data_IF_990352085780
#
_entry.id   IF_990352085780
#
_cell.length_a   1.000
_cell.length_b   1.000
_cell.length_c   1.000
_cell.angle_alpha   90.00
_cell.angle_beta   90.00
_cell.angle_gamma   90.00
#
_symmetry.space_group_name_H-M   'P 1'
#
loop_
_entity.id
_entity.type
_entity.pdbx_description
1 polymer ?
#
# COMPACT_ATOMS: atom_id res chain seq x y z
N UNK A 1 21.01 2.12 -24.86
CA UNK A 1 21.25 1.29 -23.29
C UNK A 1 19.77 0.52 -23.22
N UNK A 2 19.97 -1.09 -22.61
CA UNK A 2 18.92 -1.80 -22.92
C UNK A 2 18.25 -1.63 -22.04
N UNK A 3 16.78 -1.34 -21.82
CA UNK A 3 15.81 -1.71 -20.94
C UNK A 3 15.37 -3.11 -21.19
N UNK A 4 15.84 -3.31 -19.63
CA UNK A 4 15.09 -4.86 -19.65
C UNK A 4 14.24 -5.72 -20.00
N UNK A 5 14.19 -6.68 -20.55
CA UNK A 5 12.60 -8.02 -20.67
C UNK A 5 11.99 -7.66 -19.49
N UNK A 6 11.03 -7.58 -19.45
CA UNK A 6 10.32 -8.45 -18.55
C UNK A 6 10.52 -10.38 -19.10
N UNK A 7 10.94 -10.86 -17.68
CA UNK A 7 11.14 -12.51 -17.96
C UNK A 7 9.45 -13.23 -18.01
N UNK A 8 8.99 -13.44 -18.77
CA UNK A 8 7.67 -14.15 -19.03
C UNK A 8 7.47 -15.15 -18.24
N UNK A 9 6.92 -15.26 -17.07
CA UNK A 9 6.91 -16.52 -16.37
C UNK A 9 5.83 -17.17 -16.92
N UNK A 10 5.89 -18.63 -17.49
CA UNK A 10 4.96 -18.96 -18.49
C UNK A 10 3.91 -19.49 -17.37
N UNK A 11 2.53 -19.28 -18.19
CA UNK A 11 1.58 -19.62 -17.62
C UNK A 11 0.73 -21.05 -17.35
N UNK A 12 1.36 -22.06 -18.35
CA UNK A 12 1.03 -23.40 -19.18
C UNK A 12 0.42 -23.17 -20.38
N UNK A 13 0.56 -21.96 -20.77
CA UNK A 13 0.33 -21.98 -22.55
C UNK A 13 1.42 -22.35 -23.04
N UNK A 14 1.23 -23.84 -24.42
CA UNK A 14 2.53 -23.89 -24.71
C UNK A 14 2.75 -22.81 -25.81
N UNK A 15 4.41 -22.50 -26.19
CA UNK A 15 5.14 -21.88 -26.68
C UNK A 15 4.65 -21.26 -28.04
N UNK A 16 3.54 -22.30 -28.67
CA UNK A 16 3.06 -21.69 -29.60
C UNK A 16 1.97 -21.03 -30.89
N UNK A 17 1.76 -20.27 -30.09
CA UNK A 17 0.35 -19.44 -30.03
C UNK A 17 0.76 -17.78 -29.93
N UNK A 18 1.38 -17.11 -30.77
CA UNK A 18 1.87 -15.62 -30.80
C UNK A 18 0.14 -14.98 -30.95
N UNK A 19 -0.77 -15.27 -29.71
CA UNK A 19 -1.82 -14.36 -29.33
C UNK A 19 -1.06 -13.16 -29.43
N UNK A 20 -1.10 -12.08 -30.00
CA UNK A 20 -0.50 -11.10 -29.94
C UNK A 20 -1.00 -10.34 -28.47
N UNK A 21 0.34 -10.00 -27.57
CA UNK A 21 0.19 -9.09 -26.25
C UNK A 21 -0.64 -7.64 -27.30
N UNK A 22 -1.79 -7.01 -27.26
CA UNK A 22 -2.17 -6.34 -27.71
C UNK A 22 -2.38 -5.59 -26.46
N UNK A 23 -1.33 -5.62 -25.12
CA UNK A 23 -0.98 -4.21 -24.55
C UNK A 23 -2.53 -4.63 -23.35
N UNK A 24 -3.12 -5.46 -23.36
CA UNK A 24 -5.04 -5.62 -22.69
C UNK A 24 -4.36 -6.89 -21.31
N UNK A 25 -3.37 -7.21 -21.66
CA UNK A 25 -3.28 -7.91 -19.90
C UNK A 25 -2.76 -7.33 -18.70
N UNK A 26 -2.98 -7.54 -17.91
CA UNK A 26 -2.03 -6.63 -16.56
C UNK A 26 -0.66 -7.01 -16.51
N UNK A 27 0.07 -6.31 -15.57
CA UNK A 27 1.17 -6.86 -15.38
C UNK A 27 1.53 -7.40 -13.94
N UNK A 28 2.27 -8.80 -14.19
CA UNK A 28 1.78 -9.24 -12.81
C UNK A 28 3.03 -9.86 -11.89
N UNK A 29 3.40 -9.43 -11.12
CA UNK A 29 4.94 -9.00 -10.31
C UNK A 29 4.77 -10.34 -8.98
N UNK A 30 5.81 -11.15 -8.87
CA UNK A 30 5.69 -11.66 -7.64
C UNK A 30 3.91 -12.53 -7.24
N UNK A 31 3.57 -12.69 -8.39
CA UNK A 31 1.95 -13.38 -7.96
C UNK A 31 1.02 -11.97 -7.81
N UNK A 32 1.48 -11.07 -7.95
CA UNK A 32 0.35 -9.53 -7.51
C UNK A 32 0.18 -8.88 -8.59
N UNK A 33 -1.05 -9.18 -9.25
CA UNK A 33 -1.83 -8.56 -10.54
C UNK A 33 -2.29 -6.96 -10.50
N UNK A 34 -2.32 -6.27 -11.19
CA UNK A 34 -2.98 -4.61 -11.33
C UNK A 34 -1.94 -4.09 -10.38
N UNK A 35 -0.49 -4.28 -10.74
CA UNK A 35 0.02 -2.80 -9.74
C UNK A 35 -0.25 -1.33 -10.15
N UNK A 36 -0.84 -0.84 -10.98
CA UNK A 36 -1.73 0.52 -10.93
C UNK A 36 -2.71 0.94 -10.85
N UNK A 37 -3.42 0.20 -9.70
CA UNK A 37 -4.39 0.67 -9.42
C UNK A 37 -5.79 -0.54 -9.90
N UNK A 38 -6.45 -0.75 -8.95
CA UNK A 38 -7.70 -1.61 -9.86
C UNK A 38 -8.28 -1.42 -8.45
N UNK A 39 -8.39 -2.24 -7.52
CA UNK A 39 -9.07 -1.85 -5.96
C UNK A 39 -8.01 -1.57 -5.13
N UNK A 40 -8.74 -0.59 -3.88
CA UNK A 40 -7.50 -0.54 -2.70
C UNK A 40 -7.44 -1.80 -2.32
N UNK A 41 -6.31 -1.81 -1.56
CA UNK A 41 -5.80 -3.23 -0.82
C UNK A 41 -6.01 -2.78 0.74
N UNK A 42 -6.80 -3.05 1.61
CA UNK A 42 -6.36 -2.82 3.14
C UNK A 42 -5.47 -4.12 3.63
N UNK A 43 -4.69 -3.39 4.11
CA UNK A 43 -3.42 -3.76 4.84
C UNK A 43 -3.51 -4.26 6.63
N UNK A 44 -3.70 -5.52 7.15
CA UNK A 44 -4.33 -6.00 8.22
C UNK A 44 -2.47 -5.82 9.21
N UNK A 45 -2.98 -6.03 10.40
CA UNK A 45 -1.52 -5.57 11.50
C UNK A 45 -1.21 -4.29 11.34
N UNK A 46 -1.64 -3.17 10.70
CA UNK A 46 -1.87 -2.11 10.65
C UNK A 46 -1.98 -1.19 11.08
N UNK A 47 -2.32 -0.12 12.03
CA UNK A 47 -3.18 0.92 12.79
C UNK A 47 -2.05 2.68 12.65
N UNK A 48 -3.16 3.46 12.21
CA UNK A 48 -2.19 4.66 12.94
C UNK A 48 -3.20 5.53 14.05
N UNK A 49 -2.03 5.75 14.56
CA UNK A 49 -2.47 6.90 15.62
C UNK A 49 -2.85 8.17 15.61
N UNK A 50 -3.77 8.74 15.09
CA UNK A 50 -4.03 10.12 14.74
C UNK A 50 -3.47 11.34 15.15
N UNK A 51 -3.58 11.96 16.16
CA UNK A 51 -2.80 12.75 17.18
C UNK A 51 -1.10 12.47 17.32
N UNK A 52 -0.81 11.51 17.05
CA UNK A 52 0.58 10.97 16.30
C UNK A 52 0.69 11.35 15.27
N UNK A 53 0.57 11.22 14.31
CA UNK A 53 0.42 10.88 12.70
C UNK A 53 1.50 9.79 12.59
N UNK A 54 1.17 8.77 13.70
CA UNK A 54 2.01 7.64 13.89
C UNK A 54 1.97 6.28 13.50
N UNK A 55 2.23 5.74 12.50
CA UNK A 55 1.84 3.97 12.53
C UNK A 55 2.20 3.28 13.54
N UNK A 56 1.80 2.15 14.09
CA UNK A 56 1.80 0.73 14.86
C UNK A 56 1.51 -0.08 14.15
N UNK A 57 2.42 -1.33 13.91
CA UNK A 57 2.32 -2.41 13.15
C UNK A 57 2.34 -3.72 14.23
N UNK A 58 2.20 -5.04 14.04
CA UNK A 58 2.28 -6.34 14.61
C UNK A 58 2.81 -7.04 13.71
N UNK A 59 3.18 -7.96 13.96
CA UNK A 59 4.07 -9.03 13.19
C UNK A 59 3.84 -10.08 13.23
N UNK A 60 2.74 -10.89 14.50
CA UNK A 60 2.22 -11.53 14.52
C UNK A 60 0.68 -11.59 14.40
N UNK A 61 0.08 -12.26 13.02
CA UNK A 61 -1.10 -12.21 12.64
C UNK A 61 -1.90 -13.29 13.66
N UNK A 62 -2.10 -13.96 14.23
CA UNK A 62 -2.98 -14.04 15.35
C UNK A 62 -3.25 -12.84 16.77
N UNK A 63 -2.44 -12.07 16.68
CA UNK A 63 -2.69 -10.71 17.67
C UNK A 63 -3.48 -9.97 16.16
N UNK A 64 -3.58 -10.02 15.12
CA UNK A 64 -3.80 -8.76 14.53
C UNK A 64 -5.61 -8.06 15.22
N UNK A 65 -5.48 -6.92 15.35
CA UNK A 65 -6.45 -6.10 16.24
C UNK A 65 -6.48 -4.38 15.35
N UNK A 66 -8.33 -4.23 14.92
CA UNK A 66 -8.21 -2.96 14.76
C UNK A 66 -8.17 -1.92 16.48
N UNK A 67 -7.76 -0.73 16.07
CA UNK A 67 -7.48 0.36 16.98
C UNK A 67 -6.95 -0.14 18.29
N UNK A 68 -5.74 -1.01 18.09
CA UNK A 68 -4.46 -1.36 18.80
C UNK A 68 -3.52 -0.70 18.61
N UNK A 69 -2.85 -0.30 20.30
CA UNK A 69 -1.63 0.64 20.14
C UNK A 69 -0.81 0.15 20.96
N UNK A 70 -0.90 -0.96 21.51
CA UNK A 70 -0.34 -1.50 22.94
C UNK A 70 0.29 -3.35 22.90
N UNK A 71 1.13 -3.50 23.33
CA UNK A 71 1.16 -4.87 23.38
C UNK A 71 2.15 -5.58 22.11
N UNK A 72 1.13 -6.17 21.40
CA UNK A 72 2.09 -6.84 20.29
C UNK A 72 1.66 -5.53 19.01
N UNK A 73 1.30 -4.52 19.37
CA UNK A 73 1.35 -3.21 18.02
C UNK A 73 2.50 -2.30 18.82
N UNK A 74 3.66 -1.85 17.80
CA UNK A 74 4.77 -1.52 18.34
C UNK A 74 4.51 0.11 17.30
N UNK A 75 5.33 1.13 17.99
CA UNK A 75 5.36 2.25 17.20
C UNK A 75 6.57 2.02 16.43
N UNK A 76 6.63 2.69 14.90
CA UNK A 76 7.28 2.42 13.80
C UNK A 76 8.02 3.36 14.21
N UNK A 77 7.72 4.99 15.21
CA UNK A 77 9.21 5.69 15.66
C UNK A 77 9.28 6.77 15.01
N UNK A 78 8.17 6.82 13.84
CA UNK A 78 7.93 8.76 13.37
C UNK A 78 6.56 8.99 13.11
N UNK A 79 6.93 9.89 12.64
CA UNK A 79 5.05 10.52 12.15
C UNK A 79 5.12 10.34 11.12
N UNK A 80 3.82 10.13 10.02
CA UNK A 80 4.27 10.80 8.69
C UNK A 80 4.01 12.16 8.16
N UNK A 81 3.65 12.25 6.74
CA UNK A 81 3.77 13.95 6.89
C UNK A 81 2.38 14.81 7.21
N UNK A 82 2.48 15.89 7.20
CA UNK A 82 1.15 16.65 7.62
C UNK A 82 0.55 16.45 6.19
N UNK A 83 0.95 16.67 5.35
CA UNK A 83 0.29 16.75 3.70
C UNK A 83 0.28 15.75 2.90
N UNK A 84 -0.64 16.37 2.21
CA UNK A 84 -0.86 14.84 1.39
C UNK A 84 -0.23 15.62 -0.02
N UNK A 85 0.63 14.85 -0.70
CA UNK A 85 1.46 15.06 -2.00
C UNK A 85 1.79 13.99 -3.23
N UNK A 86 2.68 13.97 -3.92
CA UNK A 86 3.69 12.75 -3.86
C UNK A 86 4.69 12.68 -3.58
N UNK A 87 4.66 11.00 -3.08
CA UNK A 87 5.70 10.44 -2.28
C UNK A 87 7.24 10.92 -2.67
N UNK A 88 7.81 10.94 -1.46
CA UNK A 88 9.31 12.04 -2.01
C UNK A 88 10.81 10.88 -1.10
N UNK A 89 10.30 10.48 -0.09
CA UNK A 89 11.24 9.33 0.59
C UNK A 89 10.42 8.45 1.00
N UNK A 90 11.05 7.35 1.96
CA UNK A 90 10.60 6.26 3.00
C UNK A 90 11.18 6.09 4.14
N UNK A 91 10.95 6.31 5.51
CA UNK A 91 11.58 5.43 6.58
C UNK A 91 10.76 4.21 7.12
N UNK A 92 11.77 3.53 7.40
CA UNK A 92 11.37 1.95 8.30
C UNK A 92 11.72 2.73 9.80
N UNK A 93 11.25 1.64 10.77
CA UNK A 93 11.51 1.42 11.31
C UNK A 93 12.36 -0.19 11.84
N UNK A 94 13.44 -0.12 13.06
CA UNK A 94 14.55 -1.14 12.68
C UNK A 94 13.85 -2.45 13.41
N UNK A 95 12.87 -2.63 13.95
CA UNK A 95 12.23 -3.60 14.48
C UNK A 95 11.24 -4.03 13.30
N UNK A 96 10.83 -3.36 12.17
CA UNK A 96 10.21 -3.56 11.06
C UNK A 96 11.00 -3.07 9.38
N UNK A 97 12.21 -3.03 9.17
CA UNK A 97 12.96 -2.53 7.90
C UNK A 97 11.90 -3.46 6.69
N UNK A 98 11.18 -4.01 7.05
CA UNK A 98 10.24 -4.63 5.51
C UNK A 98 8.77 -3.50 5.32
N UNK A 99 8.63 -2.84 6.61
CA UNK A 99 7.74 -2.08 6.05
C UNK A 99 8.00 -0.15 6.05
N UNK A 100 8.24 -0.16 4.30
CA UNK A 100 8.69 1.58 4.02
C UNK A 100 7.53 2.32 4.56
N UNK A 101 7.17 3.50 5.32
CA UNK A 101 6.15 3.85 5.40
C UNK A 101 6.61 5.33 4.87
N UNK A 102 6.14 6.22 4.42
CA UNK A 102 5.93 7.66 4.20
C UNK A 102 6.99 8.54 4.94
N UNK A 103 8.23 9.44 4.26
CA UNK A 103 8.78 9.66 4.89
C UNK A 103 8.86 11.75 5.08
N UNK A 104 8.57 11.55 3.56
CA UNK A 104 8.94 13.03 2.58
C UNK A 104 7.69 13.00 1.52
N UNK A 105 7.11 14.08 1.23
CA UNK A 105 6.28 14.57 0.04
C UNK A 105 6.90 15.61 -0.56
N UNK A 106 6.81 15.94 -1.77
CA UNK A 106 7.25 17.08 -2.87
C UNK A 106 6.48 16.62 -3.97
N UNK A 107 6.39 17.90 -4.92
CA UNK A 107 5.27 18.26 -6.54
C UNK A 107 6.01 17.39 -7.25
N UNK A 108 6.78 16.41 -7.20
CA UNK A 108 7.37 15.52 -8.11
C UNK A 108 7.57 14.18 -8.65
N UNK A 109 6.95 13.27 -7.81
CA UNK A 109 7.21 11.71 -7.86
C UNK A 109 6.53 10.64 -8.23
N UNK A 110 6.52 9.95 -8.20
CA UNK A 110 5.61 8.29 -9.16
C UNK A 110 4.43 8.02 -8.33
N UNK A 111 4.25 8.41 -7.11
CA UNK A 111 2.85 7.25 -6.35
C UNK A 111 2.46 8.68 -5.42
N UNK A 112 1.60 8.76 -4.22
CA UNK A 112 0.99 9.28 -4.04
C UNK A 112 0.30 9.34 -2.48
N UNK A 113 0.82 10.02 -1.02
CA UNK A 113 0.66 9.86 -0.43
C UNK A 113 -0.77 10.91 0.06
N UNK A 114 -1.65 10.36 0.68
CA UNK A 114 -2.74 10.61 1.35
C UNK A 114 -3.65 10.90 2.91
N UNK A 115 -3.58 11.71 3.46
CA UNK A 115 -4.07 11.50 5.07
C UNK A 115 -5.43 12.45 4.96
N UNK A 116 -6.14 12.31 6.49
CA UNK A 116 -7.03 13.93 6.36
C UNK A 116 -6.75 14.15 8.54
N UNK A 117 -5.64 13.89 8.57
CA UNK A 117 -5.42 14.32 10.36
C UNK A 117 -6.12 15.12 11.13
N UNK A 118 -6.67 16.26 10.50
CA UNK A 118 -7.33 17.49 11.17
C UNK A 118 -8.55 17.53 10.89
N UNK A 119 -9.31 17.21 9.51
CA UNK A 119 -10.54 16.51 9.23
C UNK A 119 -11.63 15.49 9.89
N UNK A 120 -10.93 14.74 10.32
CA UNK A 120 -11.29 13.30 10.95
C UNK A 120 -10.25 12.97 12.22
N UNK A 121 -10.56 13.19 13.51
CA UNK A 121 -9.50 13.05 14.71
C UNK A 121 -9.62 11.43 14.86
N UNK A 122 -10.31 10.51 14.40
CA UNK A 122 -10.12 9.40 15.11
C UNK A 122 -8.88 8.35 14.33
N UNK A 123 -8.79 7.47 15.20
CA UNK A 123 -7.71 6.59 14.36
C UNK A 123 -7.76 5.72 13.24
N UNK A 124 -6.58 5.88 12.42
CA UNK A 124 -6.76 5.36 10.86
C UNK A 124 -6.22 4.36 10.56
N UNK A 125 -6.97 3.45 9.18
CA UNK A 125 -6.05 2.41 8.56
C UNK A 125 -5.55 2.93 7.64
N UNK A 126 -4.90 2.24 7.14
CA UNK A 126 -4.10 2.23 5.48
C UNK A 126 -4.74 1.79 4.34
N UNK A 127 -5.15 2.04 3.69
CA UNK A 127 -5.31 1.58 2.15
C UNK A 127 -4.09 1.61 1.01
N UNK A 128 -4.00 1.04 0.37
CA UNK A 128 -2.84 0.69 -0.26
C UNK A 128 -3.42 0.53 -1.83
N UNK A 129 -2.44 1.16 -3.18
CA UNK A 129 -2.54 0.86 -4.18
C UNK A 129 -3.03 1.77 -5.31
N UNK A 130 -4.31 2.40 -4.55
CA UNK A 130 -5.32 3.10 -5.61
C UNK A 130 -6.30 2.08 -5.87
N UNK A 131 -7.48 2.77 -6.28
CA UNK A 131 -8.69 2.54 -7.08
C UNK A 131 -8.67 2.80 -8.45
N UNK A 132 -9.73 2.31 -9.35
CA UNK A 132 -9.40 2.15 -11.11
C UNK A 132 -9.55 3.85 -11.10
N UNK A 133 -10.56 4.58 -10.16
CA UNK A 133 -10.77 6.36 -10.25
C UNK A 133 -10.01 7.38 -9.66
N UNK A 134 -8.58 6.74 -9.53
CA UNK A 134 -7.41 7.81 -8.92
C UNK A 134 -6.90 8.40 -9.91
N UNK A 135 -6.63 7.41 -10.76
CA UNK A 135 -5.54 7.86 -12.06
C UNK A 135 -4.23 7.91 -12.17
N UNK A 136 -3.80 8.90 -12.16
CA UNK A 136 -2.39 8.69 -12.05
C UNK A 136 -1.62 8.96 -10.71
N UNK A 137 -2.89 9.16 -9.72
CA UNK A 137 -2.79 8.95 -8.06
C UNK A 137 -2.14 7.66 -7.96
N UNK A 138 -2.64 6.41 -8.48
CA UNK A 138 -2.30 5.12 -8.48
C UNK A 138 -0.69 3.80 -8.52
N UNK A 139 -0.89 3.61 -7.50
CA UNK A 139 0.79 2.53 -8.31
C UNK A 139 1.26 2.08 -7.02
N UNK A 140 2.00 1.42 -6.63
CA UNK A 140 2.08 0.02 -5.93
C UNK A 140 2.97 0.91 -4.40
N UNK A 141 3.21 1.82 -4.08
CA UNK A 141 3.25 3.01 -2.94
C UNK A 141 2.60 4.24 -2.63
N UNK A 142 1.21 3.63 -3.81
CA UNK A 142 -0.24 4.51 -2.98
C UNK A 142 -0.43 4.32 -1.56
N UNK A 143 -0.45 5.53 -0.89
CA UNK A 143 -1.08 5.24 0.62
C UNK A 143 -2.08 6.30 1.08
N UNK A 144 -2.61 5.37 1.26
CA UNK A 144 -3.80 6.93 1.81
C UNK A 144 -4.51 5.89 3.39
N UNK A 145 -4.15 7.00 4.23
CA UNK A 145 -4.28 6.69 5.42
C UNK A 145 -5.12 7.84 5.69
N UNK A 146 -6.65 7.62 5.44
CA UNK A 146 -8.16 8.48 5.65
C UNK A 146 -8.60 8.06 6.39
N UNK A 147 -8.76 6.68 6.07
CA UNK A 147 -10.40 5.91 6.97
C UNK A 147 -9.94 5.60 8.30
N UNK A 148 -11.03 5.80 8.78
CA UNK A 148 -11.14 4.97 10.35
C UNK A 148 -11.40 3.53 10.26
N UNK A 149 -11.08 2.74 11.22
CA UNK A 149 -11.44 1.24 11.01
C UNK A 149 -13.22 1.49 10.45
N UNK A 150 -13.88 1.82 10.99
CA UNK A 150 -15.78 1.55 10.50
C UNK A 150 -15.45 1.88 9.18
N UNK A 151 -14.77 2.30 7.83
CA UNK A 151 -14.53 2.83 6.55
C UNK A 151 -15.37 1.62 5.87
N UNK A 152 -16.17 1.87 5.08
CA UNK A 152 -17.28 0.82 4.29
C UNK A 152 -17.51 1.41 2.65
N UNK A 153 -16.02 1.10 1.93
CA UNK A 153 -16.55 1.66 0.67
C UNK A 153 -16.26 0.50 -0.53
N UNK A 154 -16.96 0.24 -1.45
CA UNK A 154 -16.97 -0.45 -2.64
C UNK A 154 -15.62 -0.92 -3.93
N UNK A 155 -14.94 -0.26 -3.61
CA UNK A 155 -13.60 0.17 -4.18
C UNK A 155 -12.20 -0.33 -3.28
N UNK A 156 -12.50 -0.89 -2.14
CA UNK A 156 -11.70 -1.52 -1.11
C UNK A 156 -12.05 -3.13 -1.30
N UNK A 157 -10.78 -3.99 -1.40
CA UNK A 157 -10.80 -5.35 -1.20
C UNK A 157 -9.36 -5.25 -0.06
N UNK A 158 -8.76 -7.04 -0.15
CA UNK A 158 -7.69 -7.47 0.73
C UNK A 158 -7.37 -8.67 -0.49
N UNK A 159 -5.74 -8.47 -0.30
CA UNK A 159 -5.02 -10.03 -0.30
C UNK A 159 -4.38 -10.34 0.90
N UNK A 160 -4.63 -11.85 0.57
CA UNK A 160 -3.71 -12.59 1.72
C UNK A 160 -2.43 -13.11 1.15
N UNK A 161 -1.43 -12.70 2.16
CA UNK A 161 -0.34 -13.27 2.08
C UNK A 161 0.04 -14.38 2.68
N UNK A 162 0.31 -14.87 2.45
CA UNK A 162 0.95 -16.72 3.11
C UNK A 162 2.69 -16.64 2.85
N UNK A 163 3.10 -16.41 4.16
CA UNK A 163 4.38 -16.57 4.47
C UNK A 163 4.69 -18.23 4.79
N UNK A 164 5.47 -19.10 4.33
CA UNK A 164 6.09 -20.42 4.98
C UNK A 164 7.23 -20.80 5.68
#
# INVERSE_FOLDING_TARGET
GSSGMALTLYDGVSPADPVADDGRVSVSYRGLEDLWGNVWEFVDGLNFKNDERQPYFADDSSQFAENEFEGAYKPVGFALPEESDYLADFAYSEDGDWLLMPSAVATNWLDYYSQNWEEDPQDKIAMIGGAWSYGLDCGLFNWSVYGSSETRIWNVGTRLLLID
#
